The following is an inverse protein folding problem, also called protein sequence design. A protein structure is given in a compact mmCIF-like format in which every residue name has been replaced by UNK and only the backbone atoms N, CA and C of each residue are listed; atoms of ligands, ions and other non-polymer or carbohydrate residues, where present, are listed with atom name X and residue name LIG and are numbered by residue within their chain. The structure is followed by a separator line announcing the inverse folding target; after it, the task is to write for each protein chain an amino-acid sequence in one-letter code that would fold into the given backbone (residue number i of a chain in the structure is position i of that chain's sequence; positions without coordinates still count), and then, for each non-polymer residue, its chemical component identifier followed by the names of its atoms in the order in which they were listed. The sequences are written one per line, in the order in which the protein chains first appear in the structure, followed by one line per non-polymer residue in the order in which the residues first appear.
data_IF_826961128607
#
_entry.id   IF_826961128607
#
_cell.length_a   1.000
_cell.length_b   1.000
_cell.length_c   1.000
_cell.angle_alpha   90.00
_cell.angle_beta   90.00
_cell.angle_gamma   90.00
#
_symmetry.space_group_name_H-M   'P 1'
#
loop_
_entity.id
_entity.type
_entity.pdbx_description
1 polymer ?
#
# COMPACT_ATOMS: atom_id res chain seq x y z
N UNK A 1 -7.57 -14.65 -10.94
CA UNK A 1 -6.67 -14.02 -9.73
C UNK A 1 -7.80 -14.06 -8.53
N UNK A 2 -6.66 -14.47 -7.40
CA UNK A 2 -7.14 -14.55 -5.61
C UNK A 2 -6.56 -12.95 -5.53
N UNK A 3 -6.76 -13.12 -4.21
CA UNK A 3 -6.24 -12.09 -3.08
C UNK A 3 -6.13 -12.68 -2.08
N UNK A 4 -4.52 -12.57 -1.28
CA UNK A 4 -4.28 -13.37 0.01
C UNK A 4 -4.80 -12.52 1.14
N UNK A 5 -5.32 -13.20 1.92
CA UNK A 5 -5.79 -13.06 3.05
C UNK A 5 -5.29 -12.00 3.26
N UNK A 6 -3.84 -11.74 3.04
CA UNK A 6 -3.03 -10.69 4.36
C UNK A 6 -3.58 -9.15 3.53
N UNK A 7 -3.79 -9.40 2.77
CA UNK A 7 -3.82 -8.11 1.43
C UNK A 7 -5.16 -7.70 2.62
N UNK A 8 -6.56 -8.35 2.68
CA UNK A 8 -7.23 -7.50 3.28
C UNK A 8 -6.88 -7.09 5.04
N UNK A 9 -6.37 -7.78 5.48
CA UNK A 9 -6.03 -7.64 6.85
C UNK A 9 -5.39 -6.36 6.44
N UNK A 10 -4.04 -6.15 6.11
CA UNK A 10 -3.41 -4.85 5.94
C UNK A 10 -4.43 -3.54 4.91
N UNK A 11 -5.00 -4.11 4.50
CA UNK A 11 -6.20 -3.01 3.93
C UNK A 11 -6.95 -2.14 4.99
N UNK A 12 -7.63 -3.17 6.23
CA UNK A 12 -8.62 -3.30 6.70
C UNK A 12 -7.54 -2.24 8.25
N UNK A 13 -6.33 -2.56 8.22
CA UNK A 13 -5.27 -1.66 9.32
C UNK A 13 -5.32 -0.23 8.72
N UNK A 14 -4.75 -0.28 7.45
CA UNK A 14 -4.59 1.05 6.95
C UNK A 14 -5.90 1.97 6.86
N UNK A 15 -7.01 1.62 6.54
CA UNK A 15 -8.42 1.95 6.48
C UNK A 15 -8.69 2.49 8.15
N UNK A 16 -8.92 1.76 8.95
CA UNK A 16 -9.40 1.68 10.45
C UNK A 16 -8.46 1.99 11.43
N UNK A 17 -6.92 1.56 10.96
CA UNK A 17 -6.42 2.22 12.81
C UNK A 17 -5.35 3.31 12.22
N UNK A 18 -5.25 3.82 10.90
CA UNK A 18 -4.12 4.40 10.29
C UNK A 18 -2.78 4.14 10.47
N UNK A 19 -2.36 2.83 10.85
CA UNK A 19 -1.14 2.43 11.41
C UNK A 19 -0.05 2.59 10.11
N UNK A 20 -0.74 2.08 8.85
CA UNK A 20 0.25 2.11 7.64
C UNK A 20 0.28 3.53 6.97
N UNK A 21 0.96 4.07 6.61
CA UNK A 21 0.62 5.56 5.47
C UNK A 21 0.50 4.85 4.23
N UNK A 22 1.30 3.98 3.53
CA UNK A 22 0.83 3.09 2.71
C UNK A 22 0.85 1.21 2.69
N UNK A 23 0.21 0.99 1.50
CA UNK A 23 0.72 -0.80 0.98
C UNK A 23 1.56 -0.80 -0.18
N UNK A 24 1.57 -1.23 -0.17
CA UNK A 24 2.04 -1.82 -2.01
C UNK A 24 1.80 -3.50 -2.19
N UNK A 25 0.99 -3.85 -2.81
CA UNK A 25 0.55 -4.94 -3.45
C UNK A 25 1.36 -5.27 -5.00
N UNK A 26 1.84 -6.47 -5.30
CA UNK A 26 2.12 -7.41 -6.61
C UNK A 26 1.18 -8.38 -7.02
N UNK A 27 1.35 -8.52 -8.09
CA UNK A 27 0.45 -9.93 -8.77
C UNK A 27 1.91 -10.91 -8.46
N UNK A 28 1.39 -12.32 -7.73
CA UNK A 28 2.18 -13.44 -7.97
C UNK A 28 2.14 -13.78 -9.25
N UNK A 29 2.52 -14.03 -10.36
CA UNK A 29 1.99 -14.53 -11.26
C UNK A 29 2.23 -16.26 -11.31
N UNK A 30 3.19 -16.79 -10.77
CA UNK A 30 3.40 -18.13 -10.26
C UNK A 30 1.68 -18.38 -9.72
N UNK A 31 1.66 -17.69 -8.74
CA UNK A 31 0.37 -18.25 -7.39
C UNK A 31 -1.01 -17.31 -8.44
N UNK A 32 -1.28 -16.63 -9.58
CA UNK A 32 -2.07 -15.57 -9.83
C UNK A 32 -3.03 -15.09 -8.60
N UNK A 33 -2.14 -14.44 -7.66
CA UNK A 33 -2.38 -13.87 -6.72
C UNK A 33 -2.05 -12.65 -6.09
N UNK A 34 -2.91 -11.71 -6.19
CA UNK A 34 -2.58 -10.20 -4.91
C UNK A 34 -1.82 -10.38 -3.69
N UNK A 35 -0.77 -10.14 -3.64
CA UNK A 35 0.08 -10.17 -2.26
C UNK A 35 0.79 -8.69 -1.81
N UNK A 36 0.82 -8.89 -0.62
CA UNK A 36 1.49 -7.51 -0.01
C UNK A 36 3.10 -7.85 -0.45
N UNK A 37 3.34 -6.94 -0.68
CA UNK A 37 4.65 -6.53 -0.85
C UNK A 37 5.28 -5.77 0.13
N UNK A 38 4.85 -4.52 0.13
CA UNK A 38 5.48 -3.38 1.51
C UNK A 38 4.18 -2.86 1.87
N UNK A 39 4.71 -2.91 3.18
CA UNK A 39 3.59 -1.98 4.47
C UNK A 39 4.19 -0.98 4.56
N UNK A 40 3.92 0.34 4.32
CA UNK A 40 4.83 1.33 4.96
C UNK A 40 3.91 2.00 6.37
N UNK A 41 5.66 2.15 7.72
CA UNK A 41 4.75 2.65 8.18
C UNK A 41 4.11 4.22 8.59
N UNK A 42 3.87 4.51 9.67
CA UNK A 42 2.98 5.71 9.79
C UNK A 42 4.06 7.08 9.48
N UNK A 43 5.23 6.84 9.98
CA UNK A 43 6.54 7.62 9.87
C UNK A 43 7.23 7.76 8.46
N UNK A 44 6.74 6.70 7.49
CA UNK A 44 7.47 6.70 6.33
C UNK A 44 6.81 7.76 5.25
N UNK A 45 7.36 8.48 4.54
CA UNK A 45 7.21 9.57 3.23
C UNK A 45 6.64 9.52 2.21
N UNK A 46 6.25 10.36 1.59
CA UNK A 46 6.08 9.76 0.23
C UNK A 46 7.21 9.34 -0.69
N UNK A 47 8.67 10.34 0.03
CA UNK A 47 9.62 9.46 -0.92
C UNK A 47 10.09 8.38 -0.79
N UNK A 48 9.63 7.60 0.75
CA UNK A 48 9.95 6.51 0.96
C UNK A 48 8.90 5.88 0.12
N UNK A 49 7.60 5.85 -0.12
CA UNK A 49 7.00 5.74 -0.92
C UNK A 49 7.60 5.02 -2.19
N UNK A 50 7.67 5.90 -3.11
CA UNK A 50 7.88 6.91 -4.51
C UNK A 50 9.71 5.60 -4.48
N UNK A 51 9.97 5.64 -3.56
CA UNK A 51 11.45 4.77 -3.35
C UNK A 51 11.47 3.41 -4.16
N UNK A 52 10.13 3.09 -2.83
CA UNK A 52 9.70 1.70 -2.83
C UNK A 52 9.34 0.59 -4.00
N UNK A 53 9.00 1.82 -5.28
CA UNK A 53 8.53 1.45 -6.48
C UNK A 53 9.33 1.05 -7.52
N UNK A 54 9.29 0.00 -7.80
CA UNK A 54 10.20 -0.17 -9.05
C UNK A 54 10.28 0.56 -10.19
N UNK A 55 11.09 0.90 -11.22
CA UNK A 55 10.85 1.78 -12.29
C UNK A 55 10.61 0.50 -13.64
N UNK A 56 10.51 -0.67 -13.43
CA UNK A 56 10.63 -1.26 -14.63
C UNK A 56 9.48 -2.15 -14.31
N UNK A 57 8.51 -2.68 -13.49
CA UNK A 57 7.60 -3.24 -13.34
C UNK A 57 5.84 -2.68 -12.28
N UNK A 58 5.30 -2.84 -12.95
CA UNK A 58 3.88 -2.27 -12.29
C UNK A 58 3.29 -3.32 -10.82
N UNK A 59 3.11 -1.97 -10.04
CA UNK A 59 2.45 -2.45 -8.45
C UNK A 59 1.48 -1.79 -8.27
N UNK A 60 0.80 -2.09 -7.47
CA UNK A 60 -0.43 -1.55 -7.05
C UNK A 60 0.06 -0.87 -5.43
N UNK A 61 -0.69 0.35 -5.45
CA UNK A 61 -0.47 0.87 -3.84
C UNK A 61 -1.73 1.67 -3.75
N UNK A 62 -1.97 1.93 -2.13
CA UNK A 62 -2.95 2.53 -1.37
C UNK A 62 -1.96 3.30 -0.73
N UNK A 63 -2.21 4.29 -0.90
CA UNK A 63 -1.73 5.76 0.01
C UNK A 63 -2.65 6.04 1.18
N UNK A 64 -2.30 6.54 2.48
CA UNK A 64 -3.17 7.67 2.74
C UNK A 64 -3.02 9.57 3.06
N UNK A 65 -3.75 9.59 1.98
CA UNK A 65 -2.88 11.25 2.02
C UNK A 65 -3.60 12.06 2.72
N UNK A 66 -3.33 12.08 4.07
CA UNK A 66 -3.30 12.88 5.28
C UNK A 66 -3.63 14.95 4.11
N UNK A 67 -4.69 15.01 3.44
CA UNK A 67 -4.58 16.92 2.99
C UNK A 67 -5.77 17.29 3.60
N UNK A 68 -5.45 18.49 4.18
CA UNK A 68 -6.31 19.85 4.80
C UNK A 68 -6.80 20.67 3.60
N UNK A 69 -7.97 20.40 3.72
CA UNK A 69 -8.64 21.80 2.24
C UNK A 69 -8.60 23.19 2.84
N UNK A 70 -8.24 24.46 2.19
CA UNK A 70 -8.49 25.62 3.34
C UNK A 70 -9.54 26.67 3.70
N UNK A 71 -10.63 25.41 3.20
CA UNK A 71 -12.00 25.73 4.03
C UNK A 71 -12.11 24.94 5.36
N UNK A 72 -11.40 25.35 6.20
CA UNK A 72 -11.50 25.09 7.93
C UNK A 72 -11.97 26.34 8.71
#
# INVERSE_FOLDING_TARGET
MGVADHCKSAYLELQRKKVHRYIVFKIDEKKKEVVVEKTGGPAESYEDFTSSLPENDCRYAVYDFDFVTSEN
#
